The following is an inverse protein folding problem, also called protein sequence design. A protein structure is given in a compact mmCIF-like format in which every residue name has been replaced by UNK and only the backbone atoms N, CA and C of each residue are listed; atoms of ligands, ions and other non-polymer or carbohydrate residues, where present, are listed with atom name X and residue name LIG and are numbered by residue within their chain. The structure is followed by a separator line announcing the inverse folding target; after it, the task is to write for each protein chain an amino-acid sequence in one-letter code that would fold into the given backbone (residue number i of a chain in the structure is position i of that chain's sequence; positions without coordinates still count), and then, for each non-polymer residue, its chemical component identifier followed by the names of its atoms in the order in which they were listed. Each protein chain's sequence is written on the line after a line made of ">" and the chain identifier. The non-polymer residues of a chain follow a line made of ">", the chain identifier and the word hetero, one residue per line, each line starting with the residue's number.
data_IF_952363211342
#
_entry.id   IF_952363211342
#
_cell.length_a   1.000
_cell.length_b   1.000
_cell.length_c   1.000
_cell.angle_alpha   90.00
_cell.angle_beta   90.00
_cell.angle_gamma   90.00
#
_symmetry.space_group_name_H-M   'P 1'
#
loop_
_entity.id
_entity.type
_entity.pdbx_description
1 polymer ?
#
# COMPACT_ATOMS: atom_id res chain seq x y z
N UNK A 1 20.98 -11.42 -57.12
CA UNK A 1 20.15 -10.85 -56.51
C UNK A 1 19.53 -11.26 -54.98
N UNK A 2 20.81 -11.05 -54.22
CA UNK A 2 20.80 -11.19 -52.55
C UNK A 2 19.94 -10.98 -51.79
N UNK A 3 18.66 -11.11 -51.58
CA UNK A 3 17.67 -10.85 -50.21
C UNK A 3 18.14 -11.21 -49.15
N UNK A 4 18.65 -9.89 -48.76
CA UNK A 4 18.81 -9.82 -47.15
C UNK A 4 17.72 -10.03 -46.21
N UNK A 5 17.86 -10.99 -45.34
CA UNK A 5 16.66 -11.20 -44.37
C UNK A 5 16.82 -10.63 -43.48
N UNK A 6 16.26 -9.20 -42.95
CA UNK A 6 16.52 -8.57 -41.58
C UNK A 6 15.39 -9.41 -40.77
N UNK A 7 15.78 -10.48 -39.85
CA UNK A 7 15.69 -10.67 -38.90
C UNK A 7 14.87 -9.81 -37.30
N UNK A 8 13.79 -8.81 -37.99
CA UNK A 8 13.24 -7.65 -37.07
C UNK A 8 13.25 -8.87 -35.14
N UNK A 9 14.44 -8.24 -34.29
CA UNK A 9 14.59 -8.64 -32.66
C UNK A 9 13.44 -8.11 -32.30
N UNK A 10 12.52 -8.72 -31.94
CA UNK A 10 11.06 -8.75 -30.89
C UNK A 10 11.60 -8.77 -29.85
N UNK A 11 11.93 -7.50 -29.16
CA UNK A 11 12.50 -7.43 -27.44
C UNK A 11 10.83 -7.46 -27.09
N UNK A 12 10.72 -8.34 -26.69
CA UNK A 12 9.27 -8.58 -25.36
C UNK A 12 10.05 -7.82 -24.34
N UNK A 13 9.09 -6.53 -23.91
CA UNK A 13 9.60 -6.02 -22.50
C UNK A 13 8.81 -7.20 -21.61
N UNK A 14 9.66 -7.59 -20.79
CA UNK A 14 9.14 -8.77 -19.51
C UNK A 14 8.39 -7.36 -18.44
N UNK A 15 7.28 -7.12 -18.65
CA UNK A 15 6.33 -6.81 -17.13
C UNK A 15 6.94 -6.86 -15.77
N UNK A 16 7.69 -6.23 -16.04
CA UNK A 16 8.69 -6.56 -14.35
C UNK A 16 7.48 -5.64 -13.15
N UNK A 17 6.71 -7.14 -12.72
CA UNK A 17 5.56 -6.64 -11.61
C UNK A 17 6.41 -6.23 -10.84
N UNK A 18 5.95 -5.05 -10.46
CA UNK A 18 6.76 -3.68 -9.30
C UNK A 18 6.32 -4.42 -7.92
N UNK A 19 6.61 -5.18 -7.36
CA UNK A 19 6.12 -5.28 -5.75
C UNK A 19 7.12 -4.22 -4.91
N UNK A 20 6.53 -4.09 -4.00
CA UNK A 20 6.75 -2.46 -3.20
C UNK A 20 7.58 -2.82 -2.48
N UNK A 21 8.79 -2.83 -2.25
CA UNK A 21 9.61 -2.92 -1.27
C UNK A 21 9.87 -4.04 -0.49
N UNK A 22 10.15 -4.86 -1.26
CA UNK A 22 10.36 -6.58 -0.27
C UNK A 22 11.77 -6.79 -1.11
N UNK A 23 12.62 -6.28 -1.85
CA UNK A 23 13.84 -6.64 -2.64
C UNK A 23 14.88 -6.78 -1.63
N UNK A 24 15.05 -6.66 -0.65
CA UNK A 24 15.93 -7.68 0.30
C UNK A 24 14.92 -8.78 0.95
N UNK A 25 14.25 -9.43 0.14
CA UNK A 25 14.00 -11.01 0.54
C UNK A 25 14.64 -11.56 -0.68
N UNK A 26 14.36 -12.61 -0.48
CA UNK A 26 15.08 -13.76 -1.83
C UNK A 26 13.93 -14.06 -2.46
N UNK A 27 14.23 -14.48 -3.46
CA UNK A 27 13.38 -15.41 -4.40
C UNK A 27 13.12 -17.15 -4.28
N UNK A 28 14.16 -17.28 -3.47
CA UNK A 28 14.41 -18.71 -2.98
C UNK A 28 12.95 -18.66 -1.91
N UNK A 29 12.04 -19.55 -1.37
CA UNK A 29 11.31 -19.96 -0.21
C UNK A 29 12.16 -21.29 0.67
N UNK A 30 11.49 -20.94 2.26
CA UNK A 30 12.20 -21.77 3.09
C UNK A 30 10.69 -21.71 3.80
N UNK A 31 11.24 -23.15 5.00
CA UNK A 31 10.12 -23.35 6.09
C UNK A 31 11.13 -22.94 7.14
N UNK A 32 10.26 -22.75 8.25
CA UNK A 32 10.74 -22.83 9.65
C UNK A 32 9.94 -23.65 10.50
N UNK A 33 9.93 -23.93 11.31
CA UNK A 33 9.17 -24.92 12.47
C UNK A 33 9.41 -24.78 14.16
N UNK A 34 8.63 -23.81 14.61
CA UNK A 34 8.90 -23.85 15.76
C UNK A 34 7.49 -23.21 17.18
N UNK A 35 8.20 -22.79 18.17
CA UNK A 35 7.10 -22.82 19.11
C UNK A 35 6.57 -21.07 18.72
N UNK A 36 5.24 -20.68 18.79
CA UNK A 36 5.02 -18.93 18.83
C UNK A 36 5.39 -18.36 20.23
N UNK A 37 5.90 -17.11 19.80
CA UNK A 37 6.14 -16.71 21.41
C UNK A 37 5.99 -15.49 21.68
N UNK A 38 5.44 -14.64 20.21
CA UNK A 38 4.65 -13.27 20.20
C UNK A 38 3.66 -13.34 18.76
N UNK A 39 2.36 -12.88 18.59
CA UNK A 39 1.72 -12.10 17.73
C UNK A 39 1.88 -10.54 17.87
N UNK A 40 1.88 -10.15 16.78
CA UNK A 40 2.51 -8.65 16.40
C UNK A 40 1.15 -8.63 15.52
N UNK A 41 0.40 -7.99 16.29
CA UNK A 41 -1.20 -7.83 15.59
C UNK A 41 -1.05 -6.38 14.92
N UNK A 42 -0.55 -5.23 14.46
CA UNK A 42 -0.40 -3.99 14.28
C UNK A 42 0.52 -4.14 13.06
N UNK A 43 -0.14 -2.05 12.43
CA UNK A 43 0.31 -2.01 11.35
C UNK A 43 2.49 -1.72 11.22
N UNK A 44 2.43 -1.89 9.86
CA UNK A 44 1.92 -1.87 9.08
C UNK A 44 1.22 -3.52 8.61
N UNK A 45 2.23 -4.51 8.90
CA UNK A 45 2.13 -5.78 8.39
C UNK A 45 2.27 -6.59 9.91
N UNK A 46 1.11 -7.41 10.04
CA UNK A 46 1.42 -8.76 10.95
C UNK A 46 2.26 -9.43 11.12
N UNK A 47 2.63 -9.68 12.37
CA UNK A 47 4.01 -10.91 12.44
C UNK A 47 3.66 -11.01 13.56
N UNK A 48 4.75 -12.27 14.12
CA UNK A 48 5.25 -12.93 14.57
C UNK A 48 6.66 -13.28 14.81
N UNK A 49 6.70 -13.92 16.47
CA UNK A 49 8.19 -14.21 16.62
C UNK A 49 7.76 -15.95 16.90
N UNK A 50 8.82 -16.59 16.43
CA UNK A 50 8.82 -17.82 16.40
C UNK A 50 10.05 -18.60 17.07
N UNK A 51 10.23 -19.42 17.78
CA UNK A 51 11.31 -20.16 18.82
C UNK A 51 11.73 -21.13 17.91
N UNK A 52 13.04 -21.02 16.83
CA UNK A 52 13.12 -22.42 16.55
C UNK A 52 14.50 -23.06 17.45
N UNK A 53 14.62 -24.49 17.10
CA UNK A 53 15.26 -25.11 17.79
C UNK A 53 16.56 -25.50 16.39
N UNK A 54 17.44 -25.04 16.71
CA UNK A 54 18.36 -24.79 15.29
C UNK A 54 18.88 -26.71 15.57
N UNK A 55 19.97 -27.50 13.98
CA UNK A 55 20.41 -28.45 14.41
C UNK A 55 21.33 -28.91 15.31
N UNK A 56 21.65 -27.90 16.11
CA UNK A 56 22.89 -27.98 17.35
C UNK A 56 22.05 -28.01 18.52
N UNK A 57 20.66 -27.76 18.42
CA UNK A 57 19.58 -28.02 19.80
C UNK A 57 19.93 -26.59 20.42
N UNK A 58 19.89 -25.73 19.90
CA UNK A 58 20.16 -24.35 20.17
C UNK A 58 18.90 -23.37 19.85
N UNK A 59 18.26 -22.36 20.66
CA UNK A 59 17.05 -21.90 20.60
C UNK A 59 17.35 -20.37 19.58
N UNK A 60 16.41 -20.09 18.70
CA UNK A 60 16.90 -19.09 17.58
C UNK A 60 15.66 -18.08 17.38
N UNK A 61 15.16 -17.39 17.99
CA UNK A 61 14.45 -16.07 17.44
C UNK A 61 14.57 -15.69 16.14
N UNK A 62 13.42 -16.09 15.50
CA UNK A 62 12.74 -15.78 13.89
C UNK A 62 11.85 -14.75 14.23
N UNK A 63 11.82 -13.54 13.24
CA UNK A 63 11.43 -12.53 13.01
C UNK A 63 10.41 -13.15 11.65
N UNK A 64 9.29 -13.14 11.83
CA UNK A 64 8.31 -13.49 10.75
C UNK A 64 6.55 -12.39 10.65
N UNK A 65 7.48 -12.08 9.13
CA UNK A 65 6.06 -10.86 9.10
C UNK A 65 5.51 -11.26 7.84
N UNK A 66 4.15 -11.02 7.72
CA UNK A 66 3.36 -11.31 6.57
C UNK A 66 3.26 -10.48 5.25
N UNK A 67 3.03 -10.85 4.25
CA UNK A 67 2.84 -9.84 2.89
C UNK A 67 1.49 -9.29 3.23
N UNK A 68 0.21 -9.74 4.09
CA UNK A 68 -0.81 -8.59 3.92
C UNK A 68 -0.38 -7.56 4.76
N UNK A 69 -0.74 -6.21 4.55
CA UNK A 69 -1.37 -5.33 5.73
C UNK A 69 -2.35 -5.16 6.53
N UNK A 70 -2.53 -5.24 7.68
CA UNK A 70 -3.47 -5.31 9.11
C UNK A 70 -4.41 -5.65 8.38
N UNK A 71 -5.08 -4.50 7.69
CA UNK A 71 -6.57 -4.14 7.08
C UNK A 71 -7.05 -5.65 5.83
N UNK A 72 -6.36 -5.75 5.25
CA UNK A 72 -5.87 -7.33 4.51
C UNK A 72 -6.34 -8.04 5.05
N UNK A 73 -5.73 -8.60 6.29
CA UNK A 73 -6.02 -9.51 7.01
C UNK A 73 -7.31 -9.74 7.41
N UNK A 74 -7.54 -8.47 8.02
CA UNK A 74 -9.01 -8.36 8.80
C UNK A 74 -10.03 -8.44 7.81
N UNK A 75 -9.63 -8.06 6.67
CA UNK A 75 -10.94 -8.37 5.90
C UNK A 75 -11.20 -9.77 5.31
N UNK A 76 -9.93 -10.47 5.33
CA UNK A 76 -9.71 -12.07 4.98
C UNK A 76 -10.74 -12.76 6.23
N UNK A 77 -11.11 -11.95 7.17
CA UNK A 77 -11.78 -12.87 8.77
C UNK A 77 -10.71 -13.77 9.37
N UNK A 78 -9.85 -12.76 9.29
CA UNK A 78 -7.99 -13.48 10.03
C UNK A 78 -8.13 -12.10 11.33
N UNK A 79 -8.03 -12.97 12.92
CA UNK A 79 -7.79 -11.81 13.59
C UNK A 79 -7.10 -12.72 14.40
N UNK A 80 -6.44 -11.34 15.53
CA UNK A 80 -5.32 -11.95 16.22
C UNK A 80 -5.42 -13.44 17.64
N UNK A 81 -7.06 -13.92 17.75
CA UNK A 81 -7.21 -14.38 18.05
C UNK A 81 -7.44 -16.00 17.82
N UNK A 82 -7.38 -16.20 16.80
CA UNK A 82 -6.93 -17.50 16.32
C UNK A 82 -5.64 -18.22 16.08
N UNK A 83 -4.57 -17.35 16.70
CA UNK A 83 -3.16 -17.39 17.26
C UNK A 83 -3.24 -17.52 18.65
N UNK A 84 -2.37 -18.99 19.31
CA UNK A 84 -1.98 -19.13 20.68
C UNK A 84 -0.59 -19.39 20.94
N UNK A 85 -0.51 -18.53 21.74
CA UNK A 85 1.05 -18.46 22.10
C UNK A 85 1.69 -19.83 22.82
N UNK A 86 2.90 -20.68 22.44
CA UNK A 86 2.86 -21.94 22.83
C UNK A 86 2.63 -23.10 22.07
N UNK A 87 1.71 -22.54 21.48
CA UNK A 87 1.53 -23.24 19.88
C UNK A 87 2.79 -23.37 18.86
N UNK A 88 2.75 -24.69 18.50
CA UNK A 88 3.75 -25.34 17.37
C UNK A 88 3.31 -24.74 15.96
N UNK A 89 3.64 -24.08 15.08
CA UNK A 89 3.47 -23.64 14.22
C UNK A 89 4.82 -23.83 12.56
N UNK A 90 4.36 -23.63 11.40
CA UNK A 90 4.90 -23.88 10.23
C UNK A 90 5.09 -22.94 9.49
N UNK A 91 5.59 -21.52 9.10
CA UNK A 91 5.71 -20.78 8.60
C UNK A 91 6.95 -20.98 7.39
N UNK A 92 5.86 -20.58 6.15
CA UNK A 92 6.60 -20.73 4.69
C UNK A 92 6.72 -19.15 3.92
N UNK A 93 7.93 -19.12 3.51
CA UNK A 93 7.96 -17.67 3.32
C UNK A 93 9.59 -17.37 2.69
N UNK A 94 9.79 -16.28 2.06
CA UNK A 94 11.05 -15.74 1.50
C UNK A 94 12.22 -15.18 2.66
N UNK A 95 13.39 -15.98 2.90
CA UNK A 95 14.48 -15.70 3.95
C UNK A 95 14.77 -14.19 3.41
N UNK A 96 15.35 -13.14 4.40
CA UNK A 96 15.90 -12.03 4.10
C UNK A 96 17.07 -12.44 3.37
N UNK A 97 17.94 -11.76 2.51
CA UNK A 97 19.33 -11.44 2.31
C UNK A 97 20.31 -10.62 3.33
N UNK A 98 19.37 -9.50 3.93
CA UNK A 98 20.17 -8.78 4.66
C UNK A 98 19.84 -8.98 6.48
N UNK A 99 18.70 -9.27 7.03
CA UNK A 99 18.59 -9.52 8.22
C UNK A 99 18.72 -11.26 8.25
N UNK A 100 19.98 -11.28 9.90
CA UNK A 100 19.66 -13.01 9.85
C UNK A 100 18.32 -13.31 10.81
N UNK A 101 17.32 -14.69 10.47
CA UNK A 101 16.72 -15.39 11.12
C UNK A 101 15.01 -13.96 10.75
N UNK A 102 15.00 -13.50 9.06
CA UNK A 102 13.55 -12.67 9.43
C UNK A 102 13.70 -13.35 7.93
N UNK A 103 12.35 -13.50 7.65
CA UNK A 103 11.57 -14.31 7.12
C UNK A 103 9.75 -13.38 6.65
N UNK A 104 9.81 -12.65 5.16
CA UNK A 104 8.65 -12.33 4.44
C UNK A 104 7.71 -14.40 4.49
N UNK A 105 6.50 -14.09 5.49
CA UNK A 105 5.98 -15.13 5.30
C UNK A 105 4.72 -15.26 4.66
N UNK A 106 4.47 -16.42 3.59
CA UNK A 106 3.14 -16.49 2.65
C UNK A 106 1.77 -17.11 3.44
N UNK A 107 2.56 -18.21 4.07
CA UNK A 107 1.92 -18.98 4.18
C UNK A 107 2.18 -19.64 5.77
N UNK A 108 1.15 -20.02 7.04
CA UNK A 108 1.33 -20.46 8.72
C UNK A 108 0.24 -21.45 8.93
N UNK A 109 1.15 -22.77 9.07
CA UNK A 109 0.50 -23.50 9.65
C UNK A 109 0.39 -23.63 11.26
N UNK A 110 -1.39 -23.90 11.09
CA UNK A 110 -0.98 -23.63 13.11
C UNK A 110 -1.43 -25.04 13.52
N UNK A 111 -1.40 -25.29 14.66
CA UNK A 111 -1.05 -26.67 15.43
C UNK A 111 -2.37 -27.69 15.28
N UNK A 112 -3.73 -26.71 15.29
CA UNK A 112 -5.31 -27.58 14.64
C UNK A 112 -4.94 -27.78 13.07
N UNK A 113 -4.11 -27.83 12.73
CA UNK A 113 -4.00 -27.79 11.06
C UNK A 113 -4.67 -27.08 9.74
N UNK A 114 -4.87 -25.64 10.80
CA UNK A 114 -5.27 -24.59 9.97
C UNK A 114 -4.71 -23.95 9.22
N UNK A 115 -4.01 -23.70 7.47
CA UNK A 115 -3.27 -23.10 7.17
C UNK A 115 -3.60 -21.01 7.04
N UNK A 116 -2.92 -20.54 7.63
CA UNK A 116 -3.30 -19.21 7.29
C UNK A 116 -2.77 -18.50 6.22
N UNK A 117 -2.91 -18.25 5.01
CA UNK A 117 -3.16 -17.43 3.94
C UNK A 117 -2.15 -16.27 4.60
N UNK A 118 -1.55 -15.76 4.85
CA UNK A 118 -0.31 -14.00 4.70
C UNK A 118 -0.09 -13.32 3.58
N UNK A 119 -0.37 -13.65 2.67
CA UNK A 119 -0.38 -13.35 1.24
C UNK A 119 -1.69 -13.05 0.48
N UNK A 120 -2.23 -11.97 -0.36
CA UNK A 120 -3.46 -12.22 -0.88
C UNK A 120 -3.33 -12.98 -2.30
N UNK A 121 -2.05 -13.32 -2.64
CA UNK A 121 -1.58 -14.12 -4.00
C UNK A 121 -0.96 -15.51 -3.26
N UNK A 122 -1.52 -15.55 -2.12
CA UNK A 122 -0.72 -17.07 -1.93
C UNK A 122 -1.73 -18.62 -2.44
N UNK A 123 -1.34 -19.54 -2.49
CA UNK A 123 -2.06 -20.59 -2.52
C UNK A 123 -1.83 -21.86 -1.41
N UNK A 124 -2.91 -22.15 -0.55
CA UNK A 124 -2.68 -23.14 0.00
C UNK A 124 -1.67 -23.95 -0.01
N UNK A 125 -0.55 -24.39 0.85
CA UNK A 125 0.41 -24.99 0.70
C UNK A 125 0.63 -26.05 1.09
N UNK A 126 -0.18 -26.74 2.38
CA UNK A 126 -0.56 -27.74 3.55
C UNK A 126 -1.86 -28.32 3.35
N UNK A 127 -2.79 -27.96 2.80
CA UNK A 127 -4.22 -28.27 2.60
C UNK A 127 -5.16 -27.73 1.84
N UNK A 128 -6.37 -28.41 1.84
CA UNK A 128 -7.81 -27.55 1.42
C UNK A 128 -8.59 -26.90 2.42
N UNK A 129 -8.15 -26.29 3.68
CA UNK A 129 -8.83 -25.57 4.58
C UNK A 129 -7.93 -24.13 5.02
N UNK A 130 -7.83 -23.68 4.14
CA UNK A 130 -6.78 -21.92 3.87
C UNK A 130 -8.24 -21.10 5.13
N UNK A 131 -7.52 -19.95 5.30
CA UNK A 131 -8.26 -19.02 6.29
C UNK A 131 -7.27 -17.86 5.81
N UNK A 132 -7.64 -16.75 5.60
CA UNK A 132 -7.13 -15.69 5.27
C UNK A 132 -7.07 -15.72 3.51
N UNK A 133 -7.50 -15.16 2.44
CA UNK A 133 -6.87 -14.03 1.04
C UNK A 133 -7.37 -13.31 1.08
N UNK A 134 -6.45 -12.20 1.29
CA UNK A 134 -7.31 -10.50 0.76
C UNK A 134 -7.27 -10.75 -0.75
N UNK A 135 -9.08 -10.30 -1.37
CA UNK A 135 -8.71 -10.23 -2.49
C UNK A 135 -9.86 -11.47 -3.26
N UNK A 136 -10.32 -12.32 -2.33
CA UNK A 136 -11.72 -12.99 -2.30
C UNK A 136 -12.84 -12.94 -1.91
N UNK A 137 -12.79 -11.49 -1.19
CA UNK A 137 -14.51 -10.94 -0.24
C UNK A 137 -15.26 -10.81 -1.25
N UNK A 138 -16.39 -11.07 -1.29
CA UNK A 138 -17.73 -9.97 -1.99
C UNK A 138 -17.46 -9.00 -0.93
N UNK A 139 -17.84 -8.00 -1.10
CA UNK A 139 -17.71 -6.72 -0.85
C UNK A 139 -18.93 -6.16 -0.38
N UNK A 140 -19.81 -5.90 0.36
CA UNK A 140 -21.06 -5.51 0.86
C UNK A 140 -20.93 -3.65 0.92
N UNK A 141 -21.42 -3.68 -0.18
CA UNK A 141 -21.73 -2.20 -0.63
C UNK A 141 -22.79 -1.68 0.38
N UNK A 142 -22.59 -0.38 0.59
CA UNK A 142 -24.17 0.55 1.33
C UNK A 142 -24.67 0.42 0.28
N UNK A 143 -26.22 0.94 0.88
CA UNK A 143 -27.25 2.10 0.01
C UNK A 143 -26.68 3.23 -0.01
N UNK A 144 -25.77 3.38 -0.97
CA UNK A 144 -25.29 4.96 -0.86
C UNK A 144 -26.18 5.81 -1.32
N UNK A 145 -26.72 5.57 -2.30
CA UNK A 145 -27.85 6.52 -3.04
C UNK A 145 -28.44 7.23 -1.96
N UNK A 146 -29.24 5.71 -1.23
CA UNK A 146 -30.57 6.22 -0.21
C UNK A 146 -29.57 7.31 1.09
N UNK A 147 -28.83 6.92 1.52
CA UNK A 147 -27.48 7.63 2.14
C UNK A 147 -27.66 9.27 1.89
N UNK A 148 -27.58 9.47 0.34
CA UNK A 148 -26.93 10.71 0.00
C UNK A 148 -25.96 12.20 0.11
N UNK A 149 -24.70 10.94 0.57
CA UNK A 149 -23.53 11.64 1.39
C UNK A 149 -22.68 11.94 0.63
N UNK A 150 -23.06 12.14 -0.88
CA UNK A 150 -21.94 11.99 -1.82
C UNK A 150 -20.47 11.72 -2.00
N UNK A 151 -19.30 12.72 -1.76
CA UNK A 151 -17.92 12.51 -1.39
C UNK A 151 -17.86 12.35 0.11
N UNK A 152 -18.30 13.03 1.32
CA UNK A 152 -18.28 13.09 2.57
C UNK A 152 -18.62 11.82 3.20
N UNK A 153 -18.24 10.93 2.67
CA UNK A 153 -17.70 9.10 3.13
C UNK A 153 -16.51 8.80 3.32
N UNK A 154 -16.24 7.25 4.23
CA UNK A 154 -15.31 7.08 4.51
C UNK A 154 -15.32 6.03 2.83
N UNK A 155 -14.20 6.25 2.44
CA UNK A 155 -13.45 4.87 1.10
C UNK A 155 -12.88 4.30 1.28
N UNK A 156 -12.81 3.04 0.68
CA UNK A 156 -12.10 1.89 1.11
C UNK A 156 -11.76 1.36 0.01
N UNK A 157 -10.31 1.03 0.10
CA UNK A 157 -9.49 0.54 -0.87
C UNK A 157 -10.47 -0.59 -1.55
N UNK A 158 -10.40 -0.92 -3.25
CA UNK A 158 -11.08 -2.04 -3.97
C UNK A 158 -9.50 -2.86 -3.78
N UNK A 159 -9.42 -3.71 -2.79
CA UNK A 159 -8.27 -5.15 -2.70
C UNK A 159 -8.46 -5.94 -3.93
N UNK A 160 -9.00 -6.22 -4.77
CA UNK A 160 -9.79 -7.35 -5.32
C UNK A 160 -8.32 -7.34 -6.12
N UNK A 161 -7.34 -8.59 -6.75
CA UNK A 161 -6.96 -8.90 -7.68
C UNK A 161 -7.25 -7.84 -8.99
N UNK A 162 -8.62 -8.11 -9.57
CA UNK A 162 -8.63 -7.77 -10.86
C UNK A 162 -9.75 -5.92 -10.38
N UNK A 163 -9.27 -5.48 -9.78
CA UNK A 163 -9.91 -3.86 -9.28
C UNK A 163 -9.24 -3.36 -10.32
N UNK A 164 -9.82 -2.01 -11.14
CA UNK A 164 -9.30 -1.59 -12.26
C UNK A 164 -8.40 -0.62 -11.37
N UNK A 165 -7.00 -0.73 -12.33
CA UNK A 165 -5.89 0.37 -12.02
C UNK A 165 -5.39 0.70 -13.01
N UNK A 166 -4.88 2.21 -13.56
CA UNK A 166 -4.10 2.65 -14.42
C UNK A 166 -2.95 3.24 -13.71
N UNK A 167 -1.81 3.18 -14.45
CA UNK A 167 -0.64 3.76 -13.84
C UNK A 167 0.26 3.61 -15.35
N UNK A 168 0.60 4.96 -15.07
CA UNK A 168 1.73 5.49 -16.12
C UNK A 168 3.14 6.33 -15.50
N UNK A 169 4.26 5.86 -15.06
CA UNK A 169 5.08 6.35 -14.49
C UNK A 169 6.37 6.71 -15.36
N UNK A 170 6.42 7.94 -16.07
CA UNK A 170 7.35 7.57 -17.19
C UNK A 170 8.81 8.22 -16.28
N UNK A 171 9.40 7.73 -15.77
CA UNK A 171 10.59 8.33 -15.13
C UNK A 171 11.83 8.71 -15.90
N UNK A 172 12.50 9.42 -15.44
CA UNK A 172 13.86 10.06 -16.26
C UNK A 172 15.10 9.29 -15.65
N UNK A 173 15.71 8.88 -16.75
CA UNK A 173 17.07 7.64 -16.39
C UNK A 173 17.48 7.78 -14.89
N UNK A 174 17.41 9.72 -14.68
CA UNK A 174 18.01 9.95 -13.24
C UNK A 174 17.57 9.41 -11.84
N UNK A 175 16.55 9.33 -12.04
CA UNK A 175 15.18 9.09 -11.55
C UNK A 175 15.12 7.30 -10.92
N UNK A 176 15.67 7.17 -11.75
CA UNK A 176 15.97 5.44 -11.78
C UNK A 176 17.37 4.78 -11.37
N UNK A 177 18.34 5.56 -11.93
CA UNK A 177 19.65 5.55 -11.25
C UNK A 177 19.75 5.85 -9.47
N UNK A 178 18.87 6.84 -9.09
CA UNK A 178 18.97 7.28 -7.89
C UNK A 178 18.13 6.57 -6.98
N UNK A 179 16.66 5.91 -7.54
CA UNK A 179 16.24 4.29 -7.12
C UNK A 179 17.24 3.43 -6.96
N UNK A 180 17.97 2.82 -8.06
CA UNK A 180 18.68 2.18 -7.48
C UNK A 180 19.78 1.63 -6.87
N UNK A 181 20.12 2.78 -6.33
CA UNK A 181 21.74 3.11 -5.21
C UNK A 181 20.76 3.60 -3.97
N UNK A 182 18.87 3.66 -3.52
CA UNK A 182 18.73 3.55 -1.81
C UNK A 182 18.50 2.35 -1.52
N UNK A 183 18.61 2.38 -0.13
CA UNK A 183 18.47 1.22 0.66
C UNK A 183 17.13 0.48 0.90
N UNK A 184 16.66 -0.39 0.48
CA UNK A 184 15.70 -1.38 0.93
C UNK A 184 15.37 -1.33 2.19
N UNK A 185 16.31 -1.65 3.07
CA UNK A 185 16.82 -1.85 4.54
C UNK A 185 16.57 -0.94 5.27
N UNK A 186 17.01 0.13 4.90
CA UNK A 186 16.59 1.49 5.86
C UNK A 186 14.88 2.41 4.99
N UNK A 187 13.94 1.68 4.93
CA UNK A 187 12.68 2.05 4.59
C UNK A 187 11.96 3.02 5.49
N UNK A 188 11.63 4.02 4.78
CA UNK A 188 10.86 5.02 5.64
C UNK A 188 9.41 4.25 6.46
N UNK A 189 8.85 3.51 4.92
CA UNK A 189 7.66 2.53 5.41
C UNK A 189 7.95 1.77 7.08
N UNK A 190 9.30 0.77 6.87
CA UNK A 190 9.67 0.26 7.85
C UNK A 190 9.99 0.75 9.74
N UNK A 191 10.17 2.07 9.66
CA UNK A 191 10.50 2.63 10.27
C UNK A 191 8.98 3.85 10.50
N UNK A 192 8.10 3.42 10.64
CA UNK A 192 6.60 4.29 10.81
C UNK A 192 6.64 5.67 10.58
N UNK A 193 7.84 5.94 9.81
CA UNK A 193 7.55 6.93 9.43
C UNK A 193 6.76 7.55 8.47
N UNK A 194 5.90 8.85 9.26
CA UNK A 194 4.61 9.37 8.06
C UNK A 194 4.62 9.89 6.82
N UNK A 195 4.12 8.97 5.58
CA UNK A 195 4.63 9.73 4.51
C UNK A 195 3.88 10.85 3.78
N UNK A 196 4.07 11.40 2.99
CA UNK A 196 3.70 12.36 2.20
C UNK A 196 2.78 12.46 0.74
N UNK A 197 2.51 13.22 0.16
CA UNK A 197 1.88 12.87 -1.24
C UNK A 197 2.73 12.61 -2.29
N UNK A 198 2.60 11.89 -3.22
CA UNK A 198 1.21 11.20 -3.02
C UNK A 198 1.07 10.22 -2.70
N UNK A 199 1.83 9.43 -2.02
CA UNK A 199 1.83 8.25 -1.09
C UNK A 199 0.33 7.97 -0.53
N UNK A 200 0.01 8.64 0.12
CA UNK A 200 -0.98 8.84 1.13
C UNK A 200 -2.55 8.64 0.51
N UNK A 201 -2.12 8.58 -0.86
CA UNK A 201 -3.49 8.72 -1.85
C UNK A 201 -3.31 7.31 -2.73
N UNK A 202 -2.39 6.80 -2.85
CA UNK A 202 -1.58 5.53 -3.57
C UNK A 202 -1.35 4.78 -2.80
N UNK A 203 -0.96 4.56 -1.14
CA UNK A 203 -1.19 3.33 -0.41
C UNK A 203 -2.96 2.94 -0.55
N UNK A 204 -3.32 1.20 0.09
CA UNK A 204 -4.58 1.22 -0.03
C UNK A 204 -4.97 0.76 1.33
N UNK A 205 -5.05 2.47 2.12
CA UNK A 205 -5.65 2.35 3.42
C UNK A 205 -7.23 3.52 2.78
N UNK A 206 -8.24 3.02 3.81
CA UNK A 206 -8.99 3.73 3.76
C UNK A 206 -9.02 5.85 3.90
N UNK A 207 -9.85 6.31 3.65
CA UNK A 207 -9.70 7.78 3.84
C UNK A 207 -11.17 8.28 4.07
N UNK A 208 -11.72 9.66 4.64
CA UNK A 208 -12.87 10.03 4.75
C UNK A 208 -12.58 11.56 4.81
N UNK A 209 -13.50 12.38 3.96
CA UNK A 209 -13.58 13.06 3.43
C UNK A 209 -14.87 14.29 4.54
N UNK A 210 -14.75 14.82 5.22
CA UNK A 210 -15.53 15.34 6.23
C UNK A 210 -15.34 17.31 5.59
N UNK A 211 -16.99 18.20 5.27
CA UNK A 211 -17.07 19.29 5.21
C UNK A 211 -16.58 20.24 6.21
N UNK A 212 -15.74 20.89 6.51
CA UNK A 212 -15.86 22.25 6.95
C UNK A 212 -15.80 23.15 7.28
N UNK A 213 -17.10 23.53 5.45
CA UNK A 213 -17.41 24.64 5.18
C UNK A 213 -16.62 25.37 4.38
N UNK A 214 -15.70 26.03 4.41
CA UNK A 214 -14.45 26.88 4.18
C UNK A 214 -13.32 26.01 3.27
N UNK A 215 -12.85 24.50 3.82
CA UNK A 215 -12.09 23.56 4.07
C UNK A 215 -12.74 22.23 4.00
N UNK A 216 -12.16 21.55 2.77
CA UNK A 216 -12.41 19.78 3.24
C UNK A 216 -11.47 19.12 3.96
N UNK A 217 -11.75 18.34 5.10
CA UNK A 217 -10.60 17.49 5.28
C UNK A 217 -10.41 16.53 4.91
N UNK A 218 -9.42 15.88 4.40
CA UNK A 218 -8.98 14.04 3.55
C UNK A 218 -8.07 13.65 5.08
N UNK A 219 -9.36 13.05 5.99
CA UNK A 219 -8.72 12.03 7.20
C UNK A 219 -7.92 10.35 6.64
N UNK A 220 -6.81 10.32 6.28
CA UNK A 220 -6.75 9.06 5.95
C UNK A 220 -6.07 8.32 7.15
N UNK A 221 -6.69 7.05 7.23
CA UNK A 221 -6.69 6.12 8.22
C UNK A 221 -4.90 5.83 7.94
N UNK A 222 -3.94 5.97 7.15
CA UNK A 222 -2.59 5.47 6.57
C UNK A 222 -2.02 6.81 8.05
N UNK A 223 -1.25 6.47 8.50
CA UNK A 223 -0.84 7.06 9.76
C UNK A 223 -1.13 8.37 10.18
N UNK A 224 -2.57 7.62 10.63
CA UNK A 224 -3.84 9.06 11.02
C UNK A 224 -3.29 10.32 10.74
N UNK A 225 -3.03 10.59 9.44
CA UNK A 225 -2.82 11.96 9.08
C UNK A 225 -4.61 12.77 8.55
N UNK A 226 -4.07 13.80 8.39
CA UNK A 226 -5.18 15.05 8.33
C UNK A 226 -4.56 15.90 7.32
N UNK A 227 -5.23 15.61 5.79
CA UNK A 227 -4.69 16.74 4.66
C UNK A 227 -5.65 17.88 4.88
N UNK A 228 -5.53 19.11 4.65
CA UNK A 228 -6.54 20.06 4.82
C UNK A 228 -6.57 20.23 2.54
N UNK A 229 -8.21 20.62 2.64
CA UNK A 229 -8.11 21.16 1.28
C UNK A 229 -8.99 22.83 1.14
N UNK A 230 -8.21 23.62 1.03
CA UNK A 230 -8.67 24.85 0.94
C UNK A 230 -9.59 25.21 -0.25
N UNK A 231 -11.13 25.59 -0.22
CA UNK A 231 -11.65 25.29 -1.21
C UNK A 231 -12.42 27.12 -0.97
N UNK A 232 -11.25 27.96 -1.02
CA UNK A 232 -11.54 28.99 -1.28
C UNK A 232 -9.78 29.81 -1.07
N UNK A 233 -10.09 30.61 -2.59
CA UNK A 233 -8.51 30.55 -2.78
C UNK A 233 -8.15 31.75 -1.97
N UNK A 234 -7.44 32.22 -0.80
CA UNK A 234 -7.83 33.52 -0.23
C UNK A 234 -6.37 33.73 0.37
N UNK A 235 -5.30 32.56 0.06
CA UNK A 235 -3.46 32.69 -0.18
C UNK A 235 -3.06 32.36 -0.89
N UNK A 236 -2.04 32.96 -1.71
CA UNK A 236 -0.91 32.61 -2.90
C UNK A 236 0.19 31.16 -2.24
N UNK A 237 -0.22 30.20 -2.82
CA UNK A 237 0.55 28.88 -2.43
C UNK A 237 2.55 29.04 -1.69
N UNK A 238 2.64 30.68 -3.12
CA UNK A 238 4.26 30.99 -2.71
C UNK A 238 4.09 31.78 -0.84
N UNK A 239 3.30 31.61 -0.02
CA UNK A 239 3.66 32.53 1.31
C UNK A 239 3.36 31.13 2.33
N UNK A 240 2.90 29.76 1.55
CA UNK A 240 2.70 28.78 2.97
C UNK A 240 3.99 27.95 2.99
N UNK A 241 4.42 27.40 3.77
CA UNK A 241 5.73 26.50 4.09
C UNK A 241 5.31 24.99 3.97
N UNK A 242 6.72 24.67 3.23
CA UNK A 242 6.19 23.21 2.62
C UNK A 242 6.32 22.39 3.90
N UNK A 243 5.81 21.30 3.49
CA UNK A 243 5.25 20.07 4.31
C UNK A 243 4.95 18.86 3.51
N UNK A 244 5.06 17.69 4.24
CA UNK A 244 4.87 16.37 3.72
C UNK A 244 3.72 15.77 2.49
N UNK A 245 2.72 17.02 3.10
CA UNK A 245 0.77 16.96 2.81
C UNK A 245 1.29 17.79 1.40
N UNK A 246 1.93 18.50 1.44
CA UNK A 246 1.94 20.15 0.68
C UNK A 246 1.08 20.89 1.23
N UNK A 247 0.48 21.81 0.07
CA UNK A 247 -1.00 22.65 0.50
C UNK A 247 -1.70 22.08 -0.67
N UNK A 248 -2.65 21.85 -0.45
CA UNK A 248 -3.92 22.13 -1.52
C UNK A 248 -4.84 21.96 -1.77
N UNK A 249 -5.23 23.01 -2.70
CA UNK A 249 -6.35 23.83 -3.14
C UNK A 249 -7.62 23.12 -4.12
N UNK A 250 -9.05 22.94 -3.63
CA UNK A 250 -9.92 22.69 -3.62
C UNK A 250 -10.68 23.40 -5.16
N UNK A 251 -11.35 22.78 -6.00
CA UNK A 251 -12.36 23.44 -6.18
C UNK A 251 -13.60 22.52 -6.95
N UNK A 252 -15.02 22.68 -7.06
CA UNK A 252 -15.83 21.81 -7.87
C UNK A 252 -15.96 22.55 -9.55
N UNK A 253 -15.82 21.16 -10.26
CA UNK A 253 -16.43 21.25 -11.73
C UNK A 253 -17.31 20.56 -11.98
N UNK A 254 -18.66 20.52 -11.61
CA UNK A 254 -20.01 19.65 -11.93
C UNK A 254 -19.74 19.13 -10.36
N UNK A 255 -20.13 18.11 -10.98
CA UNK A 255 -20.10 17.16 -9.28
C UNK A 255 -18.39 16.41 -8.94
N UNK A 256 -17.26 16.36 -9.44
CA UNK A 256 -16.47 16.36 -9.40
C UNK A 256 -15.28 17.72 -8.48
N UNK A 257 -14.55 17.06 -7.39
CA UNK A 257 -13.82 18.00 -7.02
C UNK A 257 -12.38 17.77 -7.63
N UNK A 258 -11.90 18.81 -7.89
CA UNK A 258 -10.49 19.22 -8.52
C UNK A 258 -9.68 19.53 -7.52
N UNK A 259 -8.25 18.96 -7.53
CA UNK A 259 -7.18 19.51 -6.02
C UNK A 259 -6.37 19.72 -6.68
N UNK A 260 -5.65 20.68 -6.60
CA UNK A 260 -3.90 20.78 -6.78
C UNK A 260 -3.20 21.17 -5.53
N UNK A 261 -2.39 20.16 -5.96
CA UNK A 261 -1.36 20.50 -4.38
C UNK A 261 -0.05 20.92 -4.82
N UNK A 262 0.71 21.76 -3.99
CA UNK A 262 2.07 22.11 -4.15
C UNK A 262 2.84 22.39 -3.28
N UNK A 263 4.04 22.80 -3.20
CA UNK A 263 4.67 22.76 -1.63
C UNK A 263 4.89 21.21 -0.64
N UNK A 264 5.34 20.40 -1.42
CA UNK A 264 5.22 19.29 -0.92
C UNK A 264 6.65 18.71 -0.37
N UNK A 265 7.32 18.47 0.47
CA UNK A 265 8.51 18.11 1.01
C UNK A 265 8.59 17.14 1.20
N UNK A 266 8.17 16.25 0.83
CA UNK A 266 8.25 14.55 0.72
C UNK A 266 9.04 13.81 -0.18
N UNK A 267 10.61 13.35 0.16
CA UNK A 267 11.32 13.04 -0.58
C UNK A 267 11.24 11.54 -1.92
N UNK A 268 9.75 11.52 -1.59
CA UNK A 268 9.30 10.09 -2.03
C UNK A 268 8.31 9.54 -2.71
N UNK A 269 8.41 9.10 -4.06
CA UNK A 269 6.98 9.27 -4.84
C UNK A 269 6.48 7.70 -4.98
N UNK A 270 7.45 6.82 -4.68
CA UNK A 270 7.07 5.35 -4.29
C UNK A 270 7.57 4.72 -2.86
N UNK A 271 7.55 3.64 -2.73
CA UNK A 271 7.76 2.75 -1.71
C UNK A 271 9.34 2.05 -1.97
N UNK A 272 9.88 2.09 -2.83
CA UNK A 272 11.16 1.64 -3.47
C UNK A 272 12.05 2.50 -3.72
N UNK A 273 12.11 4.10 -3.23
CA UNK A 273 13.23 4.55 -3.41
C UNK A 273 13.19 5.61 -4.47
N UNK A 274 11.90 5.81 -5.39
CA UNK A 274 11.87 6.78 -6.42
C UNK A 274 11.69 8.15 -5.66
N UNK A 275 13.21 9.32 -6.55
CA UNK A 275 12.93 10.42 -5.39
C UNK A 275 11.98 11.22 -6.14
N UNK A 276 11.07 12.03 -5.60
CA UNK A 276 10.56 13.17 -6.02
C UNK A 276 11.09 14.52 -5.39
N UNK A 277 11.41 15.68 -6.09
CA UNK A 277 11.84 16.82 -5.73
C UNK A 277 10.48 18.16 -5.60
N UNK A 278 11.09 19.15 -4.78
CA UNK A 278 10.09 19.84 -4.17
C UNK A 278 9.40 20.72 -5.24
N UNK A 279 9.44 20.64 -6.30
CA UNK A 279 9.33 21.15 -7.42
C UNK A 279 7.98 20.21 -8.63
N UNK A 280 7.39 19.52 -7.29
CA UNK A 280 6.42 18.59 -7.51
C UNK A 280 5.15 19.34 -7.63
N UNK A 281 3.78 19.34 -8.77
CA UNK A 281 2.58 19.29 -8.26
C UNK A 281 1.97 18.57 -9.07
N UNK A 282 0.73 18.46 -8.23
CA UNK A 282 -0.21 17.04 -8.06
C UNK A 282 -1.69 17.81 -8.59
N UNK A 283 -2.39 17.49 -9.52
CA UNK A 283 -3.99 17.66 -10.26
C UNK A 283 -4.60 16.49 -10.04
N UNK A 284 -5.70 16.16 -9.09
CA UNK A 284 -6.29 15.19 -8.45
C UNK A 284 -7.21 15.69 -8.73
N UNK A 285 -8.61 14.70 -9.45
CA UNK A 285 -9.71 15.02 -9.38
C UNK A 285 -10.71 13.51 -8.51
N UNK A 286 -11.73 13.76 -7.93
CA UNK A 286 -12.37 13.19 -7.51
C UNK A 286 -13.70 13.09 -7.58
N UNK A 287 -14.04 11.96 -8.40
CA UNK A 287 -15.65 11.47 -9.19
C UNK A 287 -16.40 10.50 -8.99
N UNK A 288 -17.47 10.95 -8.11
CA UNK A 288 -18.53 10.13 -7.16
C UNK A 288 -19.47 9.37 -8.42
N UNK A 289 -19.28 8.38 -8.39
CA UNK A 289 -20.67 7.28 -9.43
C UNK A 289 -21.93 7.76 -8.96
N UNK A 290 -22.86 7.69 -10.08
CA UNK A 290 -23.96 7.60 -10.00
C UNK A 290 -24.97 7.33 -8.76
N UNK A 291 -24.61 5.96 -8.30
CA UNK A 291 -24.83 5.52 -7.26
C UNK A 291 -24.45 5.63 -5.98
N UNK A 292 -23.81 6.26 -6.24
CA UNK A 292 -22.45 6.87 -5.18
C UNK A 292 -21.60 5.57 -4.50
N UNK A 293 -21.82 4.30 -5.18
CA UNK A 293 -20.73 3.20 -4.43
C UNK A 293 -19.19 4.04 -4.90
N UNK A 294 -19.35 4.10 -5.95
CA UNK A 294 -17.63 4.70 -6.24
C UNK A 294 -17.18 5.75 -5.86
N UNK A 295 -15.33 5.66 -5.84
CA UNK A 295 -15.22 7.36 -5.89
C UNK A 295 -14.15 6.89 -7.11
N UNK A 296 -13.92 7.20 -8.60
CA UNK A 296 -13.40 7.30 -9.18
C UNK A 296 -12.05 8.27 -8.50
N UNK A 297 -10.90 8.12 -8.87
CA UNK A 297 -9.82 9.06 -8.51
C UNK A 297 -8.61 9.07 -9.58
N UNK A 298 -8.37 10.08 -10.42
CA UNK A 298 -7.43 10.30 -10.83
C UNK A 298 -6.54 11.41 -10.70
N UNK A 299 -5.30 11.24 -10.60
CA UNK A 299 -4.17 11.87 -10.09
C UNK A 299 -3.04 11.88 -11.32
N UNK A 300 -2.54 13.40 -11.70
CA UNK A 300 -1.73 13.11 -12.12
C UNK A 300 -0.77 14.00 -11.68
N UNK A 301 0.83 13.64 -12.02
CA UNK A 301 1.77 14.08 -11.00
C UNK A 301 2.80 14.43 -11.78
N UNK A 302 3.65 16.63 -11.93
CA UNK A 302 4.37 16.68 -12.65
C UNK A 302 5.22 17.27 -11.55
N UNK A 303 6.54 16.18 -12.25
CA UNK A 303 8.14 16.91 -11.48
C UNK A 303 8.89 16.61 -12.68
N UNK A 304 9.70 17.69 -13.53
CA UNK A 304 10.83 17.22 -14.39
C UNK A 304 11.83 17.10 -14.07
N UNK A 305 12.43 17.03 -12.66
CA UNK A 305 13.35 16.29 -12.24
C UNK A 305 13.34 14.42 -11.86
N UNK A 306 12.05 14.27 -11.44
CA UNK A 306 11.63 12.80 -12.05
C UNK A 306 10.91 12.09 -12.63
N UNK A 307 10.21 12.86 -13.70
CA UNK A 307 9.39 12.53 -14.66
C UNK A 307 9.68 13.06 -16.04
N UNK A 308 9.90 12.10 -16.94
CA UNK A 308 10.16 12.73 -18.47
C UNK A 308 8.95 13.15 -19.09
N UNK A 309 7.59 12.95 -18.88
CA UNK A 309 6.52 13.70 -18.90
C UNK A 309 5.31 13.37 -17.79
N UNK A 310 4.34 14.32 -17.66
CA UNK A 310 3.58 14.22 -16.46
C UNK A 310 3.05 12.38 -16.57
N UNK A 311 3.42 12.39 -14.85
CA UNK A 311 2.85 11.22 -14.33
C UNK A 311 0.93 10.98 -14.46
N UNK A 312 0.11 9.57 -14.20
CA UNK A 312 -0.68 9.18 -14.40
C UNK A 312 -0.95 8.36 -13.73
N UNK A 313 -2.03 8.58 -12.60
CA UNK A 313 -2.90 7.21 -11.93
C UNK A 313 -3.98 7.37 -11.87
N UNK A 314 -4.57 6.45 -12.18
CA UNK A 314 -6.27 6.36 -12.02
C UNK A 314 -6.41 4.84 -11.18
N UNK A 315 -7.43 4.99 -10.04
CA UNK A 315 -8.47 3.75 -9.28
C UNK A 315 -9.18 3.77 -8.97
N UNK A 316 -10.27 3.24 -8.40
CA UNK A 316 -11.49 3.34 -7.77
C UNK A 316 -11.69 2.88 -6.62
N UNK A 317 -11.92 3.81 -5.15
CA UNK A 317 -12.82 3.51 -4.26
C UNK A 317 -14.14 3.07 -4.00
N UNK A 318 -14.70 2.78 -2.88
CA UNK A 318 -15.93 1.81 -2.72
C UNK A 318 -16.42 2.23 -1.38
N UNK A 319 -17.45 2.60 -1.49
CA UNK A 319 -18.44 2.68 0.06
C UNK A 319 -19.03 1.71 0.37
N UNK A 320 -18.09 1.06 1.55
CA UNK A 320 -18.14 -0.16 1.83
C UNK A 320 -19.11 0.41 3.57
N UNK A 321 -19.09 1.40 4.02
CA UNK A 321 -20.00 1.85 5.45
C UNK A 321 -18.68 1.76 6.65
N UNK A 322 -17.27 1.32 6.16
CA UNK A 322 -16.28 1.42 7.17
C UNK A 322 -16.43 3.03 8.11
N UNK A 323 -15.70 2.52 9.13
CA UNK A 323 -15.15 3.77 10.06
C UNK A 323 -13.51 4.02 9.41
N UNK A 324 -13.06 4.81 9.99
CA UNK A 324 -11.39 5.34 10.09
C UNK A 324 -11.08 4.60 11.22
N UNK A 325 -10.36 3.67 11.03
CA UNK A 325 -9.58 2.91 12.09
C UNK A 325 -8.62 3.40 12.45
N UNK A 326 -7.73 4.13 13.65
CA UNK A 326 -6.47 3.84 14.31
C UNK A 326 -5.42 3.21 13.57
N UNK A 327 -4.77 3.92 12.75
CA UNK A 327 -3.48 3.05 12.31
C UNK A 327 -2.23 2.70 13.70
N UNK A 328 -2.35 3.87 14.19
CA UNK A 328 -0.93 3.19 14.72
C UNK A 328 -0.10 2.15 14.33
N UNK A 329 1.28 2.85 14.09
CA UNK A 329 2.22 2.60 13.47
C UNK A 329 2.94 2.09 14.22
N UNK A 330 3.63 0.91 14.58
CA UNK A 330 4.47 0.28 15.63
C UNK A 330 5.28 -0.91 15.33
N UNK A 331 6.89 -0.43 15.29
CA UNK A 331 7.62 -1.03 15.20
C UNK A 331 8.10 -2.57 16.15
N UNK A 332 8.52 -3.63 15.61
CA UNK A 332 8.35 -5.15 16.35
C UNK A 332 9.50 -5.69 16.31
#
# INVERSE_FOLDING_TARGET
>A
MNILAIATLFIFSLAASAHHSRSHYSYETQEIEGELVAVHWVNPHVGFTVNVINENGEEELWRIEGHSNLLSMQRGNVSSDIFTIGERVIARGSPSVRRARDLLTTNLLLENGREILLSGDAEPYWGNQSFGAPGSSSYELVDALAEDRGIYRVWSPDLRADAPQYMNFPFTEAAIAARDNWDPADNFAERCEPEGMPRIMRNPHAFEFVDNGSEISLISELYDLVRIIHMTNNAPSQQVAASPLGYSIGAWNGDSLVVTTTNVNWPYFDNIGTPQSESVTMLETFTVSNDQTHLNYQLRVTDPNTFSEPAVYRRSWLALGEQIEVYDCQLY
#
